data_IF_311832780889
#
_entry.id   IF_311832780889
#
_cell.length_a   1.000
_cell.length_b   1.000
_cell.length_c   1.000
_cell.angle_alpha   90.00
_cell.angle_beta   90.00
_cell.angle_gamma   90.00
#
_symmetry.space_group_name_H-M   'P 1'
#
loop_
_entity.id
_entity.type
_entity.pdbx_description
1 polymer ?
#
# COMPACT_ATOMS: atom_id res chain seq x y z
N UNK A 1 -13.81 -2.36 28.00
CA UNK A 1 -14.89 -2.02 29.72
C UNK A 1 -15.97 -1.84 29.39
N UNK A 2 -17.28 -2.52 29.63
CA UNK A 2 -18.54 -1.90 29.67
C UNK A 2 -18.32 -1.20 31.12
N UNK A 3 -19.00 -0.29 31.10
CA UNK A 3 -18.56 0.39 32.93
C UNK A 3 -19.74 -0.32 33.17
N UNK A 4 -19.12 -0.97 34.68
CA UNK A 4 -19.59 -1.43 35.46
C UNK A 4 -20.92 -0.46 36.03
N UNK A 5 -22.17 -0.66 36.19
CA UNK A 5 -23.36 -0.12 36.07
C UNK A 5 -23.23 1.15 37.48
N UNK A 6 -23.08 2.32 37.08
CA UNK A 6 -22.83 3.54 37.92
C UNK A 6 -23.30 3.84 39.09
N UNK A 7 -24.47 3.53 38.68
CA UNK A 7 -25.22 3.35 40.10
C UNK A 7 -25.05 2.41 41.12
N UNK A 8 -24.67 1.02 40.61
CA UNK A 8 -24.14 -0.01 41.43
C UNK A 8 -22.70 0.64 42.32
N UNK A 9 -21.89 1.00 41.55
CA UNK A 9 -21.00 1.96 42.68
C UNK A 9 -21.17 2.99 43.40
N UNK A 10 -22.00 3.43 42.80
CA UNK A 10 -22.85 4.86 43.70
C UNK A 10 -23.56 4.58 45.36
N UNK A 11 -24.47 3.84 44.45
CA UNK A 11 -25.16 2.73 45.47
C UNK A 11 -24.43 2.09 47.22
N UNK A 12 -23.35 1.25 46.07
CA UNK A 12 -22.23 0.83 47.37
C UNK A 12 -21.65 1.41 48.48
N UNK A 13 -21.34 2.92 47.64
CA UNK A 13 -20.60 4.22 48.10
C UNK A 13 -21.55 5.00 49.24
N UNK A 14 -22.92 5.03 48.60
CA UNK A 14 -23.66 5.95 49.79
C UNK A 14 -24.15 4.77 51.17
N UNK A 15 -24.11 3.74 50.47
CA UNK A 15 -24.59 2.53 51.92
C UNK A 15 -23.47 1.89 52.66
N UNK A 16 -21.98 2.60 52.32
CA UNK A 16 -20.71 2.35 53.19
C UNK A 16 -20.99 3.51 54.03
N UNK A 17 -20.76 4.60 53.35
CA UNK A 17 -20.89 6.26 54.19
C UNK A 17 -21.95 6.24 55.09
N UNK A 18 -23.23 5.87 54.79
CA UNK A 18 -24.26 6.17 55.86
C UNK A 18 -23.87 4.53 56.95
N UNK A 19 -22.87 3.80 56.93
CA UNK A 19 -23.33 2.81 57.74
C UNK A 19 -21.83 3.32 58.51
N UNK A 20 -21.08 4.60 57.90
CA UNK A 20 -20.08 5.31 58.99
C UNK A 20 -20.63 5.96 59.66
N UNK A 21 -21.46 6.65 59.13
CA UNK A 21 -21.79 8.32 59.94
C UNK A 21 -23.09 7.55 60.85
N UNK A 22 -24.03 6.72 60.18
CA UNK A 22 -25.48 6.39 61.72
C UNK A 22 -24.76 5.08 61.69
N UNK A 23 -24.19 4.48 62.45
CA UNK A 23 -24.15 3.11 63.17
C UNK A 23 -24.71 3.08 63.84
N UNK A 24 -25.81 3.42 64.60
CA UNK A 24 -26.90 3.40 65.53
C UNK A 24 -28.41 2.61 64.14
N UNK A 25 -28.37 3.02 63.19
CA UNK A 25 -29.34 2.85 62.32
C UNK A 25 -28.97 0.88 62.24
N UNK A 26 -27.76 0.56 62.23
CA UNK A 26 -27.44 -0.72 62.02
C UNK A 26 -27.95 -1.89 62.65
N UNK A 27 -29.00 -3.03 62.49
CA UNK A 27 -29.49 -4.16 63.15
C UNK A 27 -28.07 -4.73 64.34
N UNK A 28 -28.45 -4.15 65.53
CA UNK A 28 -27.00 -4.72 66.39
C UNK A 28 -26.80 -6.60 65.76
N UNK A 29 -25.45 -6.28 65.81
CA UNK A 29 -25.15 -7.71 64.94
C UNK A 29 -24.78 -9.23 66.12
N UNK A 30 -24.37 -8.15 67.59
CA UNK A 30 -24.13 -9.50 67.92
C UNK A 30 -24.64 -9.50 69.67
N UNK A 31 -24.92 -10.07 69.84
CA UNK A 31 -25.53 -10.45 71.76
C UNK A 31 -25.32 -11.60 72.42
N UNK A 32 -24.59 -11.00 73.65
CA UNK A 32 -24.22 -12.08 74.53
C UNK A 32 -23.08 -13.09 74.00
N UNK A 33 -22.19 -12.63 72.80
CA UNK A 33 -21.33 -13.45 72.37
C UNK A 33 -21.77 -14.00 70.98
N UNK A 34 -23.17 -14.01 71.04
CA UNK A 34 -23.82 -14.65 69.61
C UNK A 34 -24.30 -13.78 68.72
N UNK A 35 -23.79 -13.80 67.14
CA UNK A 35 -24.97 -13.08 66.33
C UNK A 35 -26.38 -13.28 66.15
N UNK A 36 -26.62 -12.29 65.93
CA UNK A 36 -28.26 -12.03 66.11
C UNK A 36 -28.87 -12.48 64.95
N UNK A 37 -30.43 -13.33 65.39
CA UNK A 37 -30.89 -14.00 63.95
C UNK A 37 -31.06 -12.49 62.98
N UNK A 38 -30.96 -11.82 62.94
CA UNK A 38 -30.60 -10.73 61.35
C UNK A 38 -29.47 -10.88 61.09
N UNK A 39 -28.31 -10.80 61.81
CA UNK A 39 -27.12 -11.10 60.60
C UNK A 39 -27.09 -12.22 60.88
N UNK A 40 -26.71 -13.47 61.18
CA UNK A 40 -27.44 -14.91 60.80
C UNK A 40 -28.75 -15.29 59.26
N UNK A 41 -29.43 -14.43 59.53
CA UNK A 41 -30.45 -14.75 58.04
C UNK A 41 -30.09 -13.59 56.84
N UNK A 42 -29.34 -12.55 57.40
CA UNK A 42 -28.86 -12.00 55.96
C UNK A 42 -27.40 -12.28 55.41
N UNK A 43 -26.41 -12.87 56.48
CA UNK A 43 -25.63 -13.65 55.60
C UNK A 43 -26.15 -14.96 55.04
N UNK A 44 -26.80 -15.71 55.72
CA UNK A 44 -27.16 -16.94 55.10
C UNK A 44 -27.78 -16.82 53.40
N UNK A 45 -28.61 -16.02 53.60
CA UNK A 45 -29.50 -15.68 52.43
C UNK A 45 -28.58 -14.64 51.40
N UNK A 46 -27.73 -13.87 51.76
CA UNK A 46 -26.60 -14.08 50.95
C UNK A 46 -25.82 -14.95 50.32
N UNK A 47 -25.65 -16.01 51.03
CA UNK A 47 -24.95 -17.22 50.60
C UNK A 47 -25.33 -18.12 49.96
N UNK A 48 -27.18 -17.80 49.72
CA UNK A 48 -27.65 -18.41 48.90
C UNK A 48 -27.64 -17.86 47.49
N UNK A 49 -27.51 -16.67 47.40
CA UNK A 49 -27.48 -15.49 46.17
C UNK A 49 -25.61 -16.15 45.23
N UNK A 50 -24.91 -16.14 46.16
CA UNK A 50 -23.34 -16.60 45.91
C UNK A 50 -23.69 -17.76 45.22
N UNK A 51 -23.93 -19.08 45.73
CA UNK A 51 -24.32 -20.10 45.11
C UNK A 51 -25.12 -19.89 43.84
N UNK A 52 -26.22 -19.32 43.84
CA UNK A 52 -26.68 -18.96 42.70
C UNK A 52 -25.95 -18.90 41.36
N UNK A 53 -25.21 -17.38 41.82
CA UNK A 53 -24.32 -17.10 40.86
C UNK A 53 -22.99 -18.29 40.99
N UNK A 54 -22.88 -19.61 41.51
CA UNK A 54 -21.75 -20.19 40.79
C UNK A 54 -22.50 -21.05 39.39
N UNK A 55 -23.55 -21.30 39.54
CA UNK A 55 -24.86 -21.92 38.29
C UNK A 55 -24.47 -20.82 37.22
N UNK A 56 -24.68 -19.50 37.12
CA UNK A 56 -25.06 -18.66 36.47
C UNK A 56 -23.72 -18.34 35.66
N UNK A 57 -22.03 -18.22 36.73
CA UNK A 57 -20.81 -18.10 35.95
C UNK A 57 -20.38 -19.78 35.12
N UNK A 58 -20.60 -20.41 35.94
CA UNK A 58 -20.26 -21.95 35.26
C UNK A 58 -20.74 -22.10 33.78
N UNK A 59 -22.24 -21.65 33.43
CA UNK A 59 -23.09 -21.45 32.24
C UNK A 59 -22.50 -20.68 31.40
N UNK A 60 -21.66 -19.44 31.56
CA UNK A 60 -20.78 -18.41 30.99
C UNK A 60 -19.65 -18.69 30.44
N UNK A 61 -18.76 -19.92 31.32
CA UNK A 61 -17.57 -20.27 31.47
C UNK A 61 -18.09 -21.25 30.30
N UNK A 62 -18.76 -22.00 30.47
CA UNK A 62 -19.26 -23.05 28.59
C UNK A 62 -19.20 -22.61 27.81
N UNK A 63 -19.98 -21.24 28.05
CA UNK A 63 -20.15 -20.48 26.72
C UNK A 63 -19.21 -19.66 25.93
N UNK A 64 -18.49 -19.23 26.95
CA UNK A 64 -17.25 -18.05 26.50
C UNK A 64 -15.49 -18.56 26.44
N UNK A 65 -15.32 -19.26 27.60
CA UNK A 65 -14.48 -19.97 27.39
C UNK A 65 -13.35 -19.40 28.19
N UNK A 66 -14.05 -18.03 28.84
CA UNK A 66 -12.60 -17.11 29.36
C UNK A 66 -12.74 -17.48 30.84
N UNK A 67 -11.58 -17.12 31.06
CA UNK A 67 -11.09 -17.86 33.12
C UNK A 67 -11.45 -16.45 33.44
N UNK A 68 -11.65 -15.96 32.96
CA UNK A 68 -12.64 -14.44 34.35
C UNK A 68 -13.77 -15.10 34.94
N UNK A 69 -14.93 -15.84 34.14
CA UNK A 69 -15.62 -16.83 34.93
C UNK A 69 -15.30 -17.80 36.15
N UNK A 70 -14.19 -18.23 35.62
CA UNK A 70 -13.82 -19.41 36.79
C UNK A 70 -13.44 -19.14 37.65
N UNK A 71 -12.64 -17.51 38.02
CA UNK A 71 -12.10 -16.99 38.85
C UNK A 71 -13.83 -16.48 39.73
N UNK A 72 -15.00 -15.63 39.23
CA UNK A 72 -15.77 -15.48 39.77
C UNK A 72 -16.58 -16.65 40.17
N UNK A 73 -16.79 -17.43 39.65
CA UNK A 73 -17.28 -19.13 40.11
C UNK A 73 -16.10 -19.44 41.32
N UNK A 74 -15.20 -19.84 41.43
CA UNK A 74 -14.31 -19.93 42.96
C UNK A 74 -14.56 -19.04 43.65
N UNK A 75 -15.18 -17.79 43.59
CA UNK A 75 -15.46 -16.66 44.37
C UNK A 75 -16.70 -16.74 44.95
N UNK A 76 -17.90 -17.43 43.96
CA UNK A 76 -19.18 -17.60 44.43
C UNK A 76 -19.21 -18.42 45.66
N UNK A 77 -18.50 -19.52 45.25
CA UNK A 77 -18.96 -20.80 46.37
C UNK A 77 -18.24 -20.78 47.39
N UNK A 78 -16.78 -19.82 47.44
CA UNK A 78 -16.28 -19.79 48.70
C UNK A 78 -17.00 -18.67 49.38
N UNK A 79 -17.52 -17.74 49.23
CA UNK A 79 -18.34 -16.54 50.02
C UNK A 79 -19.88 -17.00 49.83
N UNK A 80 -20.52 -18.03 49.14
CA UNK A 80 -21.10 -18.97 49.37
C UNK A 80 -21.34 -19.83 50.38
N UNK A 81 -20.30 -20.68 50.46
CA UNK A 81 -20.33 -21.63 51.92
C UNK A 81 -20.00 -21.03 52.96
N UNK A 82 -19.23 -19.14 52.47
CA UNK A 82 -18.95 -18.92 53.95
C UNK A 82 -20.44 -18.29 54.30
N UNK A 83 -21.29 -17.86 53.83
CA UNK A 83 -22.43 -17.00 54.34
C UNK A 83 -23.37 -18.87 54.92
N UNK A 84 -23.60 -19.98 54.58
CA UNK A 84 -24.39 -21.27 54.62
C UNK A 84 -23.49 -20.85 56.21
N UNK A 85 -22.48 -21.23 56.03
CA UNK A 85 -21.95 -21.64 57.62
C UNK A 85 -21.66 -20.73 58.39
N UNK A 86 -21.93 -19.44 58.44
CA UNK A 86 -22.27 -18.29 59.61
C UNK A 86 -23.16 -18.18 60.64
N UNK A 87 -24.13 -19.45 60.41
CA UNK A 87 -25.38 -19.47 60.94
C UNK A 87 -24.82 -20.46 62.56
N UNK A 88 -23.97 -21.07 62.29
CA UNK A 88 -22.90 -21.97 62.91
C UNK A 88 -21.73 -21.44 63.80
N UNK A 89 -21.26 -20.13 63.24
CA UNK A 89 -20.36 -19.90 63.64
C UNK A 89 -20.47 -18.77 65.26
N UNK A 90 -19.58 -18.80 66.07
CA UNK A 90 -19.26 -18.55 67.21
C UNK A 90 -18.46 -17.66 67.10
N UNK A 91 -18.45 -16.20 67.60
CA UNK A 91 -17.54 -15.50 68.03
C UNK A 91 -16.27 -15.93 68.10
N UNK A 92 -14.67 -15.54 67.28
CA UNK A 92 -13.93 -15.95 67.99
C UNK A 92 -12.93 -17.70 67.74
N UNK A 93 -14.55 -18.29 67.32
CA UNK A 93 -14.02 -19.68 67.31
C UNK A 93 -13.01 -20.32 65.94
N UNK A 94 -12.46 -20.97 66.06
CA UNK A 94 -11.43 -21.54 65.26
C UNK A 94 -12.41 -21.42 63.25
N UNK A 95 -13.75 -22.22 63.57
CA UNK A 95 -14.17 -22.23 62.50
C UNK A 95 -14.52 -20.86 61.69
N UNK A 96 -14.80 -19.71 62.97
CA UNK A 96 -15.06 -18.21 62.51
C UNK A 96 -13.63 -17.83 61.52
N UNK A 97 -12.39 -17.91 62.50
CA UNK A 97 -10.87 -17.44 61.13
C UNK A 97 -10.93 -18.62 60.30
N UNK A 98 -11.07 -19.67 60.20
CA UNK A 98 -11.09 -20.16 58.97
C UNK A 98 -11.61 -19.74 57.46
N UNK A 99 -12.72 -18.89 58.44
CA UNK A 99 -14.17 -18.52 56.95
C UNK A 99 -13.34 -17.11 56.67
N UNK A 100 -12.72 -16.49 56.97
CA UNK A 100 -12.15 -15.28 56.84
C UNK A 100 -11.08 -15.66 56.23
N UNK A 101 -9.85 -16.47 56.33
CA UNK A 101 -8.51 -16.85 55.97
C UNK A 101 -9.15 -17.12 54.50
N UNK A 102 -10.39 -17.92 54.24
CA UNK A 102 -10.69 -18.48 53.04
C UNK A 102 -10.84 -17.04 52.40
N UNK A 103 -11.43 -16.07 52.32
CA UNK A 103 -12.28 -14.96 52.35
C UNK A 103 -10.73 -13.94 51.85
N UNK A 104 -10.18 -13.78 52.58
CA UNK A 104 -8.73 -13.02 52.16
C UNK A 104 -7.89 -13.95 51.36
N UNK A 105 -7.64 -15.01 51.18
CA UNK A 105 -7.68 -16.09 49.80
C UNK A 105 -7.68 -15.83 48.45
N UNK A 106 -9.46 -15.50 49.08
CA UNK A 106 -10.34 -15.43 47.47
C UNK A 106 -9.73 -13.53 47.10
N UNK A 107 -10.00 -12.69 47.72
CA UNK A 107 -9.29 -11.15 47.62
C UNK A 107 -7.81 -11.10 46.84
N UNK A 108 -7.07 -12.11 47.64
CA UNK A 108 -5.63 -11.99 47.37
C UNK A 108 -5.00 -12.73 45.67
N UNK A 109 -6.30 -13.94 45.54
CA UNK A 109 -6.51 -14.32 43.92
C UNK A 109 -7.18 -13.44 43.35
N UNK A 110 -8.10 -12.48 43.25
CA UNK A 110 -8.83 -11.84 42.25
C UNK A 110 -7.70 -10.60 42.22
N UNK A 111 -7.56 -9.97 43.20
CA UNK A 111 -5.88 -9.13 42.91
C UNK A 111 -5.22 -9.28 42.04
N UNK A 112 -4.73 -10.60 42.67
CA UNK A 112 -3.55 -11.15 41.61
C UNK A 112 -3.98 -10.92 40.48
N UNK A 113 -4.79 -11.95 40.40
CA UNK A 113 -5.65 -11.87 38.59
C UNK A 113 -5.80 -10.78 37.88
N UNK A 114 -6.59 -9.80 38.29
CA UNK A 114 -6.62 -8.32 37.90
C UNK A 114 -5.76 -7.63 37.91
N UNK A 115 -4.74 -7.39 38.28
CA UNK A 115 -3.19 -6.89 38.56
C UNK A 115 -2.63 -7.63 37.06
N UNK A 116 -2.48 -9.16 36.87
CA UNK A 116 -1.67 -9.58 36.21
C UNK A 116 -2.17 -9.14 34.51
N UNK A 117 -3.34 -9.23 34.77
CA UNK A 117 -4.20 -9.11 33.27
C UNK A 117 -4.20 -7.80 32.85
N UNK A 118 -4.70 -6.93 33.85
CA UNK A 118 -4.46 -5.43 33.68
C UNK A 118 -2.63 -4.97 32.85
N UNK A 119 -1.85 -5.66 33.37
CA UNK A 119 -0.55 -5.32 33.06
C UNK A 119 -0.56 -6.15 31.76
N UNK A 120 -1.02 -7.17 31.55
CA UNK A 120 -0.39 -7.64 29.93
C UNK A 120 -1.82 -6.85 29.16
N UNK A 121 -2.49 -6.25 29.12
CA UNK A 121 -3.57 -5.49 28.21
C UNK A 121 -2.38 -4.20 28.18
N UNK A 122 -1.95 -3.63 29.13
CA UNK A 122 -1.46 -2.36 28.82
C UNK A 122 -0.16 -2.52 27.80
N UNK A 123 0.69 -3.66 28.42
CA UNK A 123 2.05 -3.60 27.65
C UNK A 123 1.91 -4.21 26.22
N UNK A 124 0.27 -4.94 25.75
CA UNK A 124 0.41 -5.14 24.44
C UNK A 124 0.13 -4.08 23.64
N UNK A 125 -0.98 -2.89 24.44
CA UNK A 125 -1.50 -1.65 23.73
C UNK A 125 -0.03 -1.29 23.16
N UNK A 126 0.89 -0.76 24.61
CA UNK A 126 1.65 -0.13 23.75
C UNK A 126 2.31 -0.88 22.69
N UNK A 127 2.91 -1.91 22.96
CA UNK A 127 3.56 -2.48 21.73
C UNK A 127 2.81 -2.64 20.47
N UNK A 128 1.68 -2.95 20.22
CA UNK A 128 0.75 -2.55 19.43
C UNK A 128 0.78 -0.95 18.60
N UNK A 129 1.11 -0.44 19.74
CA UNK A 129 1.45 1.55 18.58
C UNK A 129 2.42 1.30 18.57
N UNK A 130 3.46 0.97 19.06
CA UNK A 130 5.09 0.81 18.25
C UNK A 130 4.97 -0.01 16.91
N UNK A 131 4.38 -0.67 16.91
CA UNK A 131 3.89 -1.54 15.68
C UNK A 131 3.66 -0.63 14.57
N UNK A 132 1.70 0.08 14.89
CA UNK A 132 1.10 1.03 14.53
C UNK A 132 2.51 2.05 13.66
N UNK A 133 3.28 2.90 14.67
CA UNK A 133 3.90 3.77 14.03
C UNK A 133 4.93 3.49 13.66
N UNK A 134 5.93 2.18 13.56
CA UNK A 134 6.77 1.85 12.64
C UNK A 134 5.91 1.39 11.40
N UNK A 135 4.90 0.78 11.19
CA UNK A 135 4.13 0.57 10.05
C UNK A 135 3.89 1.72 9.09
N UNK A 136 3.36 2.84 9.94
CA UNK A 136 2.76 4.03 9.45
C UNK A 136 4.59 4.82 8.55
N UNK A 137 5.39 4.64 9.86
CA UNK A 137 6.59 5.37 8.53
C UNK A 137 7.10 4.63 7.55
N UNK A 138 7.22 3.38 7.85
CA UNK A 138 7.49 2.23 6.42
C UNK A 138 6.70 3.12 5.55
N UNK A 139 5.35 3.06 5.30
CA UNK A 139 4.36 3.21 4.67
C UNK A 139 4.77 4.92 4.00
N UNK A 140 4.82 5.67 4.99
CA UNK A 140 5.57 7.12 4.37
C UNK A 140 6.79 6.95 3.60
N UNK A 141 7.57 6.55 4.23
CA UNK A 141 8.63 5.79 2.78
C UNK A 141 8.22 5.35 1.68
N UNK A 142 7.75 4.35 1.47
CA UNK A 142 7.40 3.77 0.25
C UNK A 142 6.87 4.62 -0.68
N UNK A 143 5.98 5.60 0.31
CA UNK A 143 5.13 6.51 -0.71
C UNK A 143 5.67 7.41 -1.68
N UNK A 144 7.05 7.96 -0.88
CA UNK A 144 7.88 8.68 -1.24
C UNK A 144 8.38 8.27 -2.33
N UNK A 145 9.05 6.64 -1.79
CA UNK A 145 9.77 5.99 -3.41
C UNK A 145 8.75 5.91 -4.77
N UNK A 146 7.78 6.04 -4.46
CA UNK A 146 6.43 5.63 -5.39
C UNK A 146 6.20 7.05 -5.60
N UNK A 147 6.11 7.89 -5.38
CA UNK A 147 6.37 9.35 -6.00
C UNK A 147 7.13 9.52 -7.04
N UNK A 148 8.56 9.24 -6.14
CA UNK A 148 9.93 9.47 -7.24
C UNK A 148 9.93 8.77 -8.32
N UNK A 149 9.52 7.26 -8.11
CA UNK A 149 9.35 6.47 -9.34
C UNK A 149 8.38 7.07 -10.23
N UNK A 150 7.19 7.47 -9.78
CA UNK A 150 6.44 7.77 -10.97
C UNK A 150 6.59 9.40 -11.77
N UNK A 151 7.31 10.28 -10.81
CA UNK A 151 8.34 11.21 -11.94
C UNK A 151 9.04 10.98 -12.51
N UNK A 152 9.69 9.87 -12.09
CA UNK A 152 10.95 9.42 -13.20
C UNK A 152 10.06 9.20 -15.34
N UNK A 153 8.91 7.96 -14.05
CA UNK A 153 8.22 7.43 -15.16
C UNK A 153 7.63 8.11 -16.34
N UNK A 154 7.03 9.28 -16.06
CA UNK A 154 6.23 10.25 -16.46
C UNK A 154 7.61 11.06 -17.13
N UNK A 155 8.64 11.30 -16.62
CA UNK A 155 10.16 11.78 -17.73
C UNK A 155 10.33 11.00 -19.23
N UNK A 156 10.32 9.47 -18.63
CA UNK A 156 10.63 8.73 -19.28
C UNK A 156 9.73 8.61 -20.52
N UNK A 157 8.44 8.60 -20.09
CA UNK A 157 7.23 8.87 -21.08
C UNK A 157 7.29 9.58 -22.12
N UNK A 158 7.46 11.08 -21.68
CA UNK A 158 7.39 12.79 -22.20
C UNK A 158 8.61 12.30 -22.95
N UNK A 159 9.77 11.91 -22.84
CA UNK A 159 11.32 11.70 -23.55
C UNK A 159 11.16 10.63 -24.52
N UNK A 160 9.84 9.49 -24.86
CA UNK A 160 9.81 8.71 -25.26
C UNK A 160 8.98 9.24 -26.51
N UNK A 161 7.74 9.98 -26.55
CA UNK A 161 7.29 10.51 -27.42
C UNK A 161 7.45 11.35 -27.75
N UNK A 162 8.50 12.68 -27.81
CA UNK A 162 9.37 13.06 -28.06
C UNK A 162 10.05 12.02 -29.64
N UNK A 163 11.47 11.70 -28.95
CA UNK A 163 11.92 10.84 -29.71
C UNK A 163 11.11 10.04 -30.96
N UNK A 164 9.53 9.61 -30.58
CA UNK A 164 9.10 9.01 -31.48
C UNK A 164 8.52 9.95 -32.77
N UNK A 165 7.56 11.24 -32.00
CA UNK A 165 7.69 11.89 -32.90
C UNK A 165 8.56 12.70 -34.10
N UNK A 166 9.85 12.57 -33.66
CA UNK A 166 11.39 13.08 -34.41
C UNK A 166 11.47 11.78 -35.09
N UNK A 167 11.28 10.63 -35.50
CA UNK A 167 11.30 9.49 -35.72
C UNK A 167 10.40 9.63 -36.68
N UNK A 168 9.18 10.12 -36.52
CA UNK A 168 7.51 10.28 -37.33
C UNK A 168 8.37 11.28 -38.61
N UNK A 169 8.81 12.32 -38.35
CA UNK A 169 8.80 13.53 -39.27
C UNK A 169 9.83 13.41 -39.64
N UNK A 170 11.29 12.29 -39.67
CA UNK A 170 12.18 12.21 -39.87
C UNK A 170 11.89 10.69 -41.07
N UNK A 171 11.06 10.45 -40.83
CA UNK A 171 10.73 8.87 -41.78
C UNK A 171 9.46 9.36 -43.01
N UNK A 172 8.84 10.78 -42.65
CA UNK A 172 7.79 11.42 -43.29
C UNK A 172 8.58 12.20 -44.28
N UNK A 173 10.10 12.78 -43.89
CA UNK A 173 10.88 13.43 -44.69
C UNK A 173 11.64 12.94 -45.68
N UNK A 174 12.08 11.53 -45.40
CA UNK A 174 12.84 11.10 -45.88
C UNK A 174 11.70 9.76 -46.96
N UNK A 175 10.21 9.51 -47.16
CA UNK A 175 9.63 8.83 -47.65
C UNK A 175 9.34 10.42 -48.79
N UNK A 176 9.20 11.46 -48.61
CA UNK A 176 9.08 12.97 -49.37
C UNK A 176 10.31 12.67 -50.12
N UNK A 177 11.58 12.55 -49.52
CA UNK A 177 12.47 12.41 -50.64
C UNK A 177 12.66 11.39 -51.51
N UNK A 178 12.17 10.22 -50.81
CA UNK A 178 12.28 9.17 -52.25
C UNK A 178 11.29 9.10 -53.32
N UNK A 179 10.15 9.79 -52.36
CA UNK A 179 9.21 10.13 -54.14
C UNK A 179 9.33 11.32 -54.77
N UNK A 180 10.34 12.12 -54.64
CA UNK A 180 10.81 13.28 -55.38
C UNK A 180 11.81 12.79 -56.03
N UNK A 181 12.69 12.13 -55.39
CA UNK A 181 14.32 11.16 -56.55
C UNK A 181 13.29 10.65 -57.33
N UNK A 182 12.59 10.10 -57.02
CA UNK A 182 11.84 8.82 -57.90
C UNK A 182 11.13 9.82 -59.08
N UNK A 183 10.48 10.51 -58.92
CA UNK A 183 9.88 11.75 -59.62
C UNK A 183 11.27 12.14 -60.71
N UNK A 184 12.33 12.75 -60.33
CA UNK A 184 13.23 13.72 -60.86
C UNK A 184 13.82 11.98 -61.70
N UNK A 185 14.08 11.10 -61.21
CA UNK A 185 15.03 9.86 -62.09
C UNK A 185 13.70 9.48 -63.34
N UNK A 186 12.42 9.61 -63.70
CA UNK A 186 11.69 9.29 -64.42
C UNK A 186 11.90 10.01 -65.69
N UNK A 187 11.86 11.67 -65.42
CA UNK A 187 11.89 12.43 -66.07
C UNK A 187 12.89 12.35 -67.32
N UNK A 188 14.02 12.19 -67.52
CA UNK A 188 15.16 12.11 -67.90
C UNK A 188 15.38 10.51 -68.30
N UNK A 189 14.90 8.92 -67.69
CA UNK A 189 14.46 7.92 -68.33
C UNK A 189 13.28 7.78 -69.62
N UNK A 190 12.45 8.87 -69.08
CA UNK A 190 11.52 8.97 -70.15
C UNK A 190 11.82 9.71 -71.83
N UNK A 191 12.52 10.79 -71.31
CA UNK A 191 13.18 11.41 -72.58
C UNK A 191 14.60 10.66 -73.37
N UNK A 192 15.33 9.87 -72.50
CA UNK A 192 16.15 8.55 -73.12
C UNK A 192 15.11 7.61 -74.07
N UNK A 193 14.29 7.00 -73.53
CA UNK A 193 13.26 6.06 -73.82
C UNK A 193 12.46 6.65 -75.21
N UNK A 194 11.81 7.96 -75.38
CA UNK A 194 10.80 8.76 -75.74
C UNK A 194 12.13 9.07 -77.24
N UNK A 195 13.02 9.63 -77.17
CA UNK A 195 13.78 9.85 -78.49
C UNK A 195 14.44 8.35 -78.94
N UNK A 196 15.22 7.88 -77.99
CA UNK A 196 15.29 6.34 -78.69
C UNK A 196 14.25 5.85 -79.60
N UNK A 197 13.38 6.02 -78.78
CA UNK A 197 11.39 5.21 -80.07
C UNK A 197 11.55 6.14 -81.53
N UNK A 198 11.58 7.53 -81.18
CA UNK A 198 11.82 8.22 -82.37
C UNK A 198 12.49 8.35 -82.93
N UNK A 199 14.01 8.10 -82.92
CA UNK A 199 15.22 7.08 -83.96
C UNK A 199 14.58 6.09 -84.64
N UNK A 200 14.32 4.83 -83.41
CA UNK A 200 14.04 3.73 -84.36
C UNK A 200 12.58 4.14 -85.09
N UNK A 201 11.70 4.65 -85.28
CA UNK A 201 10.46 5.02 -85.63
C UNK A 201 10.76 5.87 -86.94
N UNK A 202 11.83 6.39 -87.39
CA UNK A 202 12.27 7.69 -88.73
C UNK A 202 13.63 7.43 -88.94
N UNK A 203 14.29 6.00 -88.28
CA UNK A 203 15.47 6.05 -88.85
C UNK A 203 15.68 5.74 -91.15
N UNK A 204 14.85 5.14 -91.00
CA UNK A 204 14.81 5.42 -92.60
C UNK A 204 14.68 6.46 -93.44
N UNK A 205 13.72 7.07 -92.82
CA UNK A 205 13.52 8.64 -93.67
C UNK A 205 13.66 9.90 -93.20
N UNK A 206 14.18 9.80 -92.06
CA UNK A 206 14.89 10.97 -90.79
C UNK A 206 16.51 11.57 -91.63
N UNK A 207 16.29 13.02 -91.93
CA UNK A 207 17.83 13.46 -92.47
C UNK A 207 19.13 13.17 -91.24
N UNK A 208 19.94 12.64 -91.58
CA UNK A 208 21.01 12.86 -90.80
C UNK A 208 21.16 13.55 -89.29
N UNK A 209 20.80 15.19 -89.94
CA UNK A 209 21.18 16.23 -88.81
C UNK A 209 20.26 15.68 -87.33
N UNK A 210 18.90 15.28 -87.86
CA UNK A 210 17.55 15.39 -86.87
C UNK A 210 18.05 13.76 -86.03
N UNK A 211 18.37 12.68 -86.53
CA UNK A 211 19.24 11.77 -85.80
C UNK A 211 20.27 11.82 -84.97
N UNK A 212 20.94 12.46 -85.58
CA UNK A 212 21.98 13.11 -84.91
C UNK A 212 21.28 14.25 -83.26
N UNK A 213 20.64 15.21 -83.14
CA UNK A 213 19.57 16.01 -82.26
C UNK A 213 18.92 14.84 -81.69
N UNK A 214 18.34 13.78 -81.81
CA UNK A 214 17.97 12.84 -81.26
C UNK A 214 19.05 12.13 -80.13
N UNK A 215 20.22 11.75 -80.34
CA UNK A 215 21.16 10.99 -79.91
C UNK A 215 21.98 12.54 -79.46
N UNK A 216 21.82 13.57 -79.55
CA UNK A 216 22.87 14.21 -78.72
C UNK A 216 21.53 15.01 -77.14
N UNK A 217 20.08 14.91 -77.06
CA UNK A 217 18.94 14.53 -76.33
C UNK A 217 19.29 13.11 -75.18
N UNK A 218 19.72 12.24 -75.90
CA UNK A 218 19.44 11.25 -75.10
C UNK A 218 20.89 10.97 -74.67
N UNK A 219 22.25 11.85 -75.20
CA UNK A 219 23.31 12.01 -74.45
C UNK A 219 23.36 12.98 -73.38
N UNK A 220 22.54 13.58 -73.44
CA UNK A 220 22.55 14.55 -72.10
C UNK A 220 21.37 14.20 -71.15
N UNK A 221 20.45 13.69 -71.55
CA UNK A 221 19.77 13.00 -70.85
C UNK A 221 20.11 12.01 -69.78
N UNK A 222 20.91 11.49 -70.75
CA UNK A 222 21.55 10.29 -69.73
C UNK A 222 22.81 11.07 -69.10
N UNK A 223 23.42 11.84 -69.23
CA UNK A 223 24.25 12.51 -68.21
C UNK A 223 23.62 13.22 -66.97
N UNK A 224 22.69 13.66 -67.32
CA UNK A 224 21.62 14.11 -66.13
C UNK A 224 21.56 13.56 -65.46
N UNK A 225 20.90 11.98 -65.75
CA UNK A 225 20.04 10.53 -65.07
C UNK A 225 21.50 10.28 -64.36
N UNK A 226 23.16 10.49 -65.26
CA UNK A 226 23.98 10.00 -64.49
C UNK A 226 24.30 10.75 -63.04
N UNK A 227 24.09 12.41 -62.99
CA UNK A 227 24.58 12.86 -62.31
C UNK A 227 23.53 12.72 -60.56
N UNK A 228 22.17 12.56 -60.83
CA UNK A 228 20.83 12.02 -60.31
C UNK A 228 21.72 11.09 -59.30
N UNK A 229 22.26 10.23 -60.42
CA UNK A 229 22.19 8.69 -59.40
C UNK A 229 23.58 8.63 -58.83
N UNK A 230 24.93 9.91 -59.05
CA UNK A 230 25.53 9.71 -58.26
C UNK A 230 25.35 10.98 -56.64
N UNK A 231 24.64 11.98 -57.04
CA UNK A 231 23.82 12.66 -55.30
C UNK A 231 23.17 11.49 -54.70
N UNK A 232 22.19 11.00 -55.11
CA UNK A 232 21.95 9.82 -54.24
C UNK A 232 22.78 9.04 -53.66
N UNK A 233 23.93 8.28 -54.53
CA UNK A 233 25.03 7.53 -53.88
C UNK A 233 25.83 8.07 -52.81
N UNK A 234 26.06 9.28 -53.07
CA UNK A 234 27.31 9.99 -51.91
C UNK A 234 25.89 10.62 -50.59
N UNK A 235 24.69 10.90 -51.23
CA UNK A 235 23.82 10.69 -49.58
C UNK A 235 24.04 9.49 -48.97
N UNK A 236 23.76 8.48 -49.81
CA UNK A 236 23.76 6.83 -49.27
C UNK A 236 25.10 6.47 -48.21
N UNK A 237 26.13 6.93 -48.66
CA UNK A 237 27.82 7.05 -48.14
C UNK A 237 27.46 8.08 -46.72
N UNK A 238 26.53 9.15 -46.92
CA UNK A 238 26.33 9.83 -45.89
C UNK A 238 25.63 9.02 -44.42
N UNK A 239 24.82 8.45 -45.04
CA UNK A 239 23.53 8.18 -44.05
C UNK A 239 24.34 7.12 -43.29
N UNK A 240 25.08 5.75 -43.98
CA UNK A 240 25.95 4.90 -43.60
C UNK A 240 27.17 5.33 -43.18
N UNK A 241 27.34 6.43 -42.60
CA UNK A 241 28.81 7.06 -42.12
C UNK A 241 29.77 6.60 -42.72
N UNK A 242 29.94 5.98 -44.14
CA UNK A 242 31.05 5.45 -45.08
C UNK A 242 31.83 6.60 -45.70
N UNK A 243 31.41 7.97 -45.60
CA UNK A 243 32.48 8.97 -46.27
C UNK A 243 33.51 8.81 -45.16
N UNK A 244 34.97 8.92 -45.89
CA UNK A 244 36.01 9.28 -45.72
C UNK A 244 36.54 10.61 -45.58
N UNK A 245 36.88 11.63 -44.78
CA UNK A 245 36.97 12.87 -44.74
C UNK A 245 38.70 12.70 -45.14
N UNK A 246 39.52 13.48 -46.43
CA UNK A 246 40.75 13.51 -46.45
C UNK A 246 40.78 15.13 -46.31
N UNK A 247 41.12 15.64 -45.51
CA UNK A 247 41.80 17.11 -44.86
C UNK A 247 43.30 17.68 -45.87
N UNK A 248 43.11 18.39 -46.82
CA UNK A 248 44.45 19.01 -46.90
C UNK A 248 44.50 20.63 -47.56
N UNK A 249 46.05 21.06 -47.01
CA UNK A 249 46.05 22.12 -47.14
C UNK A 249 45.78 23.07 -48.28
N UNK A 250 44.61 23.72 -48.61
CA UNK A 250 44.36 24.17 -49.83
C UNK A 250 43.76 25.46 -50.06
N UNK A 251 44.70 26.10 -51.06
CA UNK A 251 44.42 27.92 -50.85
C UNK A 251 42.94 28.25 -51.86
N UNK A 252 41.96 28.87 -50.86
CA UNK A 252 40.87 29.03 -51.16
C UNK A 252 40.46 29.68 -52.13
N UNK A 253 41.17 30.68 -52.20
CA UNK A 253 40.85 32.08 -53.65
C UNK A 253 41.28 31.10 -55.18
N UNK A 254 42.04 30.00 -55.02
CA UNK A 254 42.58 28.90 -56.40
C UNK A 254 41.33 27.84 -56.18
N UNK A 255 40.51 27.75 -55.16
CA UNK A 255 39.39 26.61 -55.61
C UNK A 255 38.24 26.99 -55.51
N UNK A 256 38.23 28.28 -55.35
CA UNK A 256 36.47 29.24 -55.55
C UNK A 256 36.60 30.19 -56.96
N UNK A 257 37.93 29.68 -57.72
CA UNK A 257 37.78 30.08 -58.66
C UNK A 257 37.48 28.60 -59.97
N UNK A 258 37.36 27.51 -59.56
CA UNK A 258 37.60 26.16 -59.96
C UNK A 258 35.89 25.32 -60.34
N UNK A 259 35.00 25.35 -59.09
CA UNK A 259 33.75 25.61 -59.18
C UNK A 259 33.02 26.16 -59.94
#
# INVERSE_FOLDING_TARGET
>A
MKALPRALVITAGLFGTISLVFPEILPVVLTKGRFTLTAQTLNFTGGIFYLAGVAYFLKRFDRNRDTIYVLFTIYCLLFGIAGLTFMFSKLWSPGWWLLHAARLGAYVVAFKYVSANSSKEYLFLVRSKEILEQANAQAEESKKELEKVNKQLETSVQQANLLAQEAIVANRAKSEFLANMSHELRTPLHTILGFASFGIKKYANAKPEKLLDYFNRIKQSGKTLLELLNDLLDLAKLESRKLKFVFEPTNLAVLANSV
#
